data_IF_097952502674
#
_entry.id   IF_097952502674
#
_cell.length_a   1.000
_cell.length_b   1.000
_cell.length_c   1.000
_cell.angle_alpha   90.00
_cell.angle_beta   90.00
_cell.angle_gamma   90.00
#
_symmetry.space_group_name_H-M   'P 1'
#
loop_
_entity.id
_entity.type
_entity.pdbx_description
1 polymer ?
#
# COMPACT_ATOMS: atom_id res chain seq x y z
N UNK A 1 -10.53 8.51 26.64
CA UNK A 1 -8.85 8.87 26.32
C UNK A 1 -8.17 7.49 26.63
N UNK A 2 -7.48 7.17 25.27
CA UNK A 2 -6.55 6.27 25.33
C UNK A 2 -5.70 5.80 24.58
N UNK A 3 -5.16 7.59 23.76
CA UNK A 3 -4.64 7.35 22.69
C UNK A 3 -3.30 8.54 23.22
N UNK A 4 -2.23 8.79 23.50
CA UNK A 4 -1.30 9.41 24.05
C UNK A 4 -0.30 10.32 22.34
N UNK A 5 -0.04 11.03 22.18
CA UNK A 5 0.63 11.14 20.93
C UNK A 5 2.18 11.68 21.26
N UNK A 6 3.14 11.54 20.52
CA UNK A 6 4.19 11.73 20.75
C UNK A 6 5.01 13.00 20.08
N UNK A 7 3.99 14.22 19.39
CA UNK A 7 4.73 14.73 18.03
C UNK A 7 6.20 15.13 18.53
N UNK A 8 6.48 15.56 17.16
CA UNK A 8 7.77 15.95 17.21
C UNK A 8 9.18 15.17 17.53
N UNK A 9 8.81 13.77 18.23
CA UNK A 9 9.14 12.71 18.74
C UNK A 9 10.05 11.56 17.61
N UNK A 10 11.28 10.97 16.86
CA UNK A 10 11.63 11.08 16.13
C UNK A 10 12.73 9.56 16.88
N UNK A 11 11.79 8.51 16.00
CA UNK A 11 12.15 7.11 16.96
C UNK A 11 13.52 6.91 16.38
N UNK A 12 13.87 6.35 16.92
CA UNK A 12 15.26 5.81 16.42
C UNK A 12 15.29 3.84 16.07
N UNK A 13 15.49 3.66 14.72
CA UNK A 13 15.44 2.38 14.10
C UNK A 13 16.76 1.56 14.83
N UNK A 14 16.89 0.58 15.61
CA UNK A 14 18.01 0.19 15.74
C UNK A 14 19.18 -0.39 14.37
N UNK A 15 20.03 -0.48 14.80
CA UNK A 15 20.87 -0.99 13.72
C UNK A 15 20.94 -2.20 13.42
N UNK A 16 21.07 -2.86 11.92
CA UNK A 16 20.47 -4.11 11.26
C UNK A 16 18.77 -4.57 11.93
N UNK A 17 18.16 -3.83 12.45
CA UNK A 17 16.64 -4.30 12.70
C UNK A 17 16.12 -3.73 11.29
N UNK A 18 14.81 -4.70 11.35
CA UNK A 18 14.11 -4.74 9.68
C UNK A 18 12.97 -4.08 10.03
N UNK A 19 12.38 -3.94 10.94
CA UNK A 19 10.84 -3.94 11.74
C UNK A 19 10.05 -4.30 11.08
N UNK A 20 10.41 -5.93 11.17
CA UNK A 20 9.57 -7.37 10.43
C UNK A 20 9.09 -8.14 11.61
N UNK A 21 9.06 -7.58 12.99
CA UNK A 21 9.13 -8.41 13.92
C UNK A 21 8.01 -7.26 15.15
N UNK A 22 7.05 -7.92 15.74
CA UNK A 22 7.24 -6.94 16.87
C UNK A 22 7.79 -7.16 18.17
N UNK A 23 8.18 -6.46 18.89
CA UNK A 23 9.08 -6.20 20.25
C UNK A 23 8.95 -5.76 21.29
N UNK A 24 8.91 -5.86 22.55
CA UNK A 24 8.77 -5.28 23.97
C UNK A 24 9.82 -4.19 23.98
N UNK A 25 10.79 -4.03 23.42
CA UNK A 25 12.05 -3.22 23.76
C UNK A 25 11.68 -1.58 23.57
N UNK A 26 12.23 -0.61 24.75
CA UNK A 26 12.32 0.19 24.13
C UNK A 26 12.26 1.15 22.97
N UNK A 27 11.50 2.22 22.79
CA UNK A 27 11.72 3.29 21.68
C UNK A 27 12.67 5.01 21.89
N UNK A 28 13.72 4.26 21.65
CA UNK A 28 14.39 5.69 22.11
C UNK A 28 14.51 6.84 20.63
N UNK A 29 14.84 7.50 21.22
CA UNK A 29 14.30 8.97 20.57
C UNK A 29 15.67 9.71 20.54
N UNK A 30 15.83 10.32 18.73
CA UNK A 30 16.94 11.02 18.13
C UNK A 30 17.05 12.37 18.31
N UNK A 31 15.83 12.42 18.94
CA UNK A 31 15.40 14.34 19.40
C UNK A 31 15.90 14.16 21.01
N UNK A 32 16.01 13.71 21.51
CA UNK A 32 16.41 13.77 22.98
C UNK A 32 15.59 13.28 23.91
N UNK A 33 14.36 13.10 23.87
CA UNK A 33 13.22 12.90 24.86
C UNK A 33 13.60 11.43 25.52
N UNK A 34 13.34 11.31 26.84
CA UNK A 34 13.57 9.78 27.28
C UNK A 34 12.91 8.64 26.42
N UNK A 35 13.69 7.52 26.65
CA UNK A 35 12.77 5.99 25.95
C UNK A 35 11.34 5.55 26.45
N UNK A 36 10.37 5.14 25.33
CA UNK A 36 9.25 4.93 25.83
C UNK A 36 9.06 3.65 25.74
N UNK A 37 7.81 3.11 27.08
CA UNK A 37 8.48 1.57 27.21
C UNK A 37 6.72 1.12 26.65
N UNK A 38 6.87 -0.25 26.47
CA UNK A 38 5.41 -0.88 25.67
C UNK A 38 5.39 -2.37 25.81
N UNK A 39 4.42 -2.81 26.18
CA UNK A 39 4.24 -4.59 25.84
C UNK A 39 4.54 -4.86 24.63
N UNK A 40 3.96 -4.10 23.44
CA UNK A 40 4.19 -4.01 21.70
C UNK A 40 4.41 -2.93 21.10
N UNK A 41 5.55 -2.82 20.29
CA UNK A 41 6.21 -1.77 19.42
C UNK A 41 5.78 -2.16 17.84
N UNK A 42 5.16 -1.45 17.15
CA UNK A 42 5.01 -1.67 16.01
C UNK A 42 5.49 -1.15 15.06
N UNK A 43 6.33 -1.16 14.35
CA UNK A 43 7.29 -0.15 13.48
C UNK A 43 5.98 0.12 12.03
N UNK A 44 5.59 1.16 11.71
CA UNK A 44 4.90 1.47 10.95
C UNK A 44 5.37 3.05 9.99
N UNK A 45 6.74 2.87 9.85
CA UNK A 45 7.94 4.40 9.65
C UNK A 45 7.69 4.27 7.97
N UNK A 46 7.48 3.61 7.05
CA UNK A 46 7.45 3.63 5.50
C UNK A 46 8.82 2.86 5.51
N UNK A 47 9.70 1.90 6.01
CA UNK A 47 11.13 1.79 5.37
C UNK A 47 10.03 0.34 4.45
N UNK A 48 9.68 0.45 3.50
CA UNK A 48 9.03 -0.25 2.51
C UNK A 48 10.47 -1.01 2.02
N UNK A 49 10.59 -2.45 1.80
CA UNK A 49 10.90 -3.61 1.28
C UNK A 49 10.14 -4.40 0.09
N UNK A 50 10.57 -4.12 -1.13
CA UNK A 50 9.38 -4.42 -2.00
C UNK A 50 9.87 -5.98 -2.04
N UNK A 51 8.59 -7.11 -2.06
CA UNK A 51 8.88 -8.33 -2.24
C UNK A 51 9.01 -9.17 -3.48
N UNK A 52 10.21 -8.88 -4.16
CA UNK A 52 10.96 -8.68 -5.71
C UNK A 52 12.31 -9.92 -5.55
N UNK A 53 12.76 -10.27 -4.12
CA UNK A 53 14.27 -10.89 -3.97
C UNK A 53 14.45 -11.86 -5.07
N UNK A 54 13.18 -13.01 -5.41
CA UNK A 54 13.08 -13.75 -6.39
C UNK A 54 13.75 -13.49 -7.76
N UNK A 55 12.82 -12.38 -8.23
CA UNK A 55 13.49 -11.83 -9.45
C UNK A 55 14.91 -11.77 -9.80
N UNK A 56 15.19 -11.68 -11.09
CA UNK A 56 16.65 -11.13 -11.39
C UNK A 56 16.75 -9.68 -11.15
N UNK A 57 18.25 -9.63 -10.99
CA UNK A 57 18.61 -8.13 -10.13
C UNK A 57 18.18 -6.96 -11.61
N UNK A 58 18.60 -7.29 -12.80
CA UNK A 58 18.59 -6.63 -13.94
C UNK A 58 16.73 -5.71 -14.11
N UNK A 59 15.86 -6.50 -13.44
CA UNK A 59 14.72 -6.15 -13.44
C UNK A 59 14.48 -4.85 -12.70
N UNK A 60 15.28 -4.97 -11.74
CA UNK A 60 14.82 -3.94 -10.44
C UNK A 60 16.10 -2.83 -10.35
N UNK A 61 15.52 -1.79 -9.60
CA UNK A 61 16.30 -0.31 -9.76
C UNK A 61 16.81 -1.07 -7.89
N UNK A 62 17.89 0.44 -7.62
CA UNK A 62 18.88 -0.19 -6.63
C UNK A 62 18.31 -0.03 -5.26
N UNK A 63 16.50 0.21 -5.23
CA UNK A 63 15.94 0.47 -3.92
C UNK A 63 15.07 -1.17 -3.97
N UNK A 64 15.47 -2.24 -4.79
CA UNK A 64 15.17 -3.42 -5.66
C UNK A 64 13.37 -3.74 -5.81
N UNK A 65 12.60 -2.58 -6.41
CA UNK A 65 11.32 -2.75 -6.69
C UNK A 65 12.19 -2.26 -8.42
N UNK A 66 10.38 -3.14 -8.92
CA UNK A 66 10.51 -3.41 -10.59
C UNK A 66 10.56 -2.29 -11.36
N UNK A 67 11.72 -1.80 -12.14
CA UNK A 67 12.04 -1.01 -13.29
C UNK A 67 10.76 -1.19 -14.23
N UNK A 68 10.22 0.18 -14.50
CA UNK A 68 9.20 0.11 -15.51
C UNK A 68 8.89 0.97 -16.13
N UNK A 69 8.36 1.65 -17.45
CA UNK A 69 7.71 2.61 -18.17
C UNK A 69 6.81 3.42 -17.69
N UNK A 70 6.83 4.62 -18.23
CA UNK A 70 5.06 5.53 -17.66
C UNK A 70 4.12 4.30 -17.94
N UNK A 71 3.95 3.42 -19.29
CA UNK A 71 3.30 2.48 -19.45
C UNK A 71 2.94 1.24 -18.54
N UNK A 72 4.42 1.37 -17.75
CA UNK A 72 3.95 -0.24 -16.49
C UNK A 72 4.87 -1.20 -17.23
N UNK A 73 5.30 -0.74 -18.68
CA UNK A 73 6.29 -1.97 -18.89
C UNK A 73 7.67 -2.27 -18.20
N UNK A 74 8.00 -3.46 -18.14
CA UNK A 74 9.38 -3.89 -17.62
C UNK A 74 10.15 -3.50 -19.31
N UNK A 75 11.21 -2.75 -18.76
CA UNK A 75 12.11 -2.07 -19.99
C UNK A 75 12.72 -2.96 -20.56
N UNK A 76 12.84 -3.83 -22.15
CA UNK A 76 13.67 -4.71 -22.71
C UNK A 76 12.76 -6.06 -22.96
N UNK A 77 11.64 -6.01 -22.29
CA UNK A 77 11.12 -7.44 -21.85
C UNK A 77 9.46 -6.63 -22.59
N UNK A 78 9.26 -7.14 -23.82
CA UNK A 78 7.88 -7.32 -24.20
C UNK A 78 7.31 -8.32 -23.23
N UNK A 79 5.82 -7.58 -23.61
CA UNK A 79 4.63 -8.53 -22.74
C UNK A 79 5.11 -9.03 -20.93
N UNK A 80 5.62 -8.34 -20.96
CA UNK A 80 6.39 -8.09 -19.09
C UNK A 80 5.96 -6.94 -18.87
N UNK A 81 5.04 -6.32 -17.55
CA UNK A 81 4.42 -5.85 -16.99
C UNK A 81 4.75 -5.13 -15.18
N UNK A 82 4.63 -4.31 -14.38
CA UNK A 82 4.20 -4.64 -12.93
C UNK A 82 3.74 -3.79 -12.86
N UNK A 83 2.69 -3.51 -11.56
CA UNK A 83 2.10 -2.88 -10.84
C UNK A 83 2.62 -2.99 -9.34
N UNK A 84 1.65 -2.29 -8.60
CA UNK A 84 1.73 -2.33 -7.06
C UNK A 84 2.99 -2.16 -6.20
N UNK A 85 2.73 -2.41 -5.53
CA UNK A 85 3.76 -2.14 -4.09
C UNK A 85 5.39 -2.55 -4.58
N UNK A 86 5.60 -3.57 -5.85
CA UNK A 86 6.82 -4.23 -6.14
C UNK A 86 7.11 -2.59 -7.43
N UNK A 87 6.10 -2.35 -8.05
CA UNK A 87 6.76 -1.40 -9.68
C UNK A 87 6.94 0.00 -8.96
N UNK A 88 8.07 0.35 -9.62
CA UNK A 88 9.05 1.80 -9.48
C UNK A 88 8.35 2.82 -10.00
N UNK A 89 7.20 3.12 -9.71
CA UNK A 89 5.95 4.17 -10.82
C UNK A 89 6.42 5.66 -9.25
N UNK A 90 5.99 5.70 -7.96
CA UNK A 90 6.68 6.85 -7.81
C UNK A 90 6.90 6.32 -5.89
N UNK A 91 7.39 7.39 -4.79
CA UNK A 91 8.11 7.55 -3.59
C UNK A 91 6.71 6.61 -3.13
N UNK A 92 5.66 7.16 -3.16
CA UNK A 92 4.33 6.77 -2.32
C UNK A 92 3.23 5.62 -2.94
N UNK A 93 3.85 4.92 -4.02
CA UNK A 93 3.62 3.89 -4.55
C UNK A 93 2.85 2.73 -3.78
N UNK A 94 1.37 2.58 -3.52
CA UNK A 94 0.60 1.24 -3.03
C UNK A 94 -0.51 0.80 -4.22
N UNK A 95 -0.35 -0.60 -3.45
CA UNK A 95 -1.73 -1.38 -4.39
C UNK A 95 -2.83 -0.57 -4.07
N UNK A 96 -3.29 0.02 -2.85
CA UNK A 96 -4.24 0.50 -2.57
C UNK A 96 -4.99 2.14 -3.72
N UNK A 97 -3.28 2.74 -2.77
CA UNK A 97 -4.05 4.26 -3.58
C UNK A 97 -3.75 4.02 -5.71
N UNK A 98 -2.56 3.39 -5.70
CA UNK A 98 -2.34 3.47 -7.42
C UNK A 98 -3.40 3.06 -8.86
N UNK A 99 -4.22 1.68 -7.96
CA UNK A 99 -5.22 1.49 -8.62
C UNK A 99 -5.32 1.27 -10.32
N UNK A 100 -3.84 1.25 -10.49
CA UNK A 100 -3.23 0.87 -11.69
C UNK A 100 -3.88 -0.69 -12.49
N UNK A 101 -4.06 -1.50 -11.97
CA UNK A 101 -4.86 -2.64 -12.82
C UNK A 101 -5.69 -2.45 -14.04
N UNK A 102 -6.61 -1.77 -13.92
CA UNK A 102 -7.43 -1.15 -14.85
C UNK A 102 -6.46 -0.42 -16.03
N UNK A 103 -6.13 -0.09 -15.39
CA UNK A 103 -4.60 0.48 -16.68
C UNK A 103 -3.81 -0.31 -17.31
N UNK A 104 -3.28 -1.12 -16.60
CA UNK A 104 -2.27 -2.55 -17.01
C UNK A 104 -3.47 -3.40 -17.86
N UNK A 105 -4.60 -3.86 -17.51
CA UNK A 105 -5.66 -4.55 -18.53
C UNK A 105 -6.19 -3.94 -19.59
N UNK A 106 -5.89 -2.34 -19.63
CA UNK A 106 -6.22 -2.06 -21.00
C UNK A 106 -4.77 -1.67 -22.04
N UNK A 107 -3.31 -1.51 -21.05
CA UNK A 107 -2.35 -1.70 -22.03
C UNK A 107 -1.75 -3.01 -22.58
N UNK A 108 -2.31 -4.84 -21.56
CA UNK A 108 -1.95 -5.51 -22.32
C UNK A 108 -2.89 -5.65 -23.08
N UNK A 109 -4.02 -5.29 -23.57
CA UNK A 109 -4.90 -5.95 -24.55
C UNK A 109 -4.25 -4.95 -25.49
N UNK A 110 -4.05 -3.70 -25.51
CA UNK A 110 -3.52 -2.43 -26.27
C UNK A 110 -2.04 -3.27 -27.35
N UNK A 111 -1.23 -3.88 -26.35
CA UNK A 111 -0.36 -4.10 -26.85
C UNK A 111 -0.45 -5.86 -27.69
N UNK A 112 -1.10 -6.80 -27.62
CA UNK A 112 -1.76 -7.72 -28.31
C UNK A 112 -2.41 -7.58 -29.51
N UNK A 113 -2.73 -6.14 -29.65
CA UNK A 113 -3.88 -5.30 -30.68
C UNK A 113 -2.89 -4.58 -31.53
N UNK A 114 -1.62 -4.29 -31.07
CA UNK A 114 -0.32 -3.38 -32.27
C UNK A 114 -0.54 -1.65 -31.76
N UNK A 115 -1.71 -1.35 -30.45
CA UNK A 115 -2.22 -0.39 -30.41
C UNK A 115 -1.61 0.78 -29.50
N UNK A 116 -1.60 1.58 -29.58
CA UNK A 116 -0.97 3.02 -28.56
C UNK A 116 -1.30 2.39 -26.97
N UNK A 117 -0.62 2.58 -26.12
CA UNK A 117 -0.23 2.01 -24.40
C UNK A 117 -0.63 3.70 -24.22
N UNK A 118 -1.45 3.36 -22.94
CA UNK A 118 -1.21 4.65 -21.91
C UNK A 118 -0.75 4.40 -20.77
N UNK A 119 -0.36 5.81 -20.51
CA UNK A 119 0.63 6.23 -19.16
C UNK A 119 0.13 6.36 -18.74
N UNK A 120 0.86 6.14 -17.09
CA UNK A 120 0.28 5.84 -15.64
C UNK A 120 0.26 7.37 -15.05
N UNK A 121 -0.23 7.88 -14.39
CA UNK A 121 -0.49 9.15 -13.55
C UNK A 121 -0.52 8.92 -11.79
N UNK A 122 0.52 8.69 -10.87
CA UNK A 122 0.67 8.41 -9.87
C UNK A 122 -0.86 9.75 -9.43
N UNK A 123 -1.51 9.13 -8.36
CA UNK A 123 -2.54 10.14 -7.62
C UNK A 123 -1.48 10.59 -6.91
N UNK A 124 -2.12 12.26 -6.90
CA UNK A 124 -1.08 13.99 -6.31
C UNK A 124 -1.42 13.29 -4.71
N UNK A 125 -2.66 13.00 -4.38
CA UNK A 125 -2.63 12.50 -2.61
C UNK A 125 -2.55 11.75 -2.23
N UNK A 126 -2.21 11.24 -0.95
CA UNK A 126 -2.66 9.95 0.12
C UNK A 126 -3.79 9.77 -0.37
N UNK A 127 -4.17 8.16 0.05
CA UNK A 127 -5.11 7.66 0.63
C UNK A 127 -5.55 8.19 1.63
N UNK A 128 -6.81 8.22 2.10
CA UNK A 128 -7.88 8.06 3.59
C UNK A 128 -7.33 7.60 4.61
N UNK A 129 -7.63 7.75 5.61
CA UNK A 129 -7.25 6.63 6.96
C UNK A 129 -8.85 5.82 7.04
N UNK A 130 -8.90 5.07 7.92
CA UNK A 130 -9.64 4.12 7.83
C UNK A 130 -9.64 3.33 9.66
N UNK A 131 -10.44 4.39 10.04
CA UNK A 131 -10.88 3.61 11.72
C UNK A 131 -10.87 2.53 11.56
N UNK A 132 -10.86 0.92 11.25
CA UNK A 132 -11.82 -0.20 11.73
C UNK A 132 -12.91 0.05 12.15
N UNK A 133 -14.34 -0.59 11.73
CA UNK A 133 -15.30 -0.90 12.19
C UNK A 133 -15.21 -0.89 13.56
N UNK A 134 -16.04 0.28 14.34
CA UNK A 134 -15.96 0.48 15.92
C UNK A 134 -17.50 -0.49 16.03
N UNK A 135 -18.08 -0.53 17.10
CA UNK A 135 -19.70 -1.01 17.99
C UNK A 135 -20.60 -0.24 17.04
N UNK A 136 -20.16 1.27 17.18
CA UNK A 136 -21.42 2.32 16.39
C UNK A 136 -21.35 2.47 14.88
N UNK A 137 -19.95 2.65 14.26
CA UNK A 137 -20.10 2.68 12.81
C UNK A 137 -18.26 2.23 12.39
N UNK A 138 -18.28 2.34 11.20
CA UNK A 138 -17.01 3.17 10.57
C UNK A 138 -16.52 4.37 10.43
N UNK A 139 -15.43 4.99 10.56
CA UNK A 139 -14.70 5.92 10.63
C UNK A 139 -14.31 6.30 9.44
N UNK A 140 -13.90 6.86 8.44
CA UNK A 140 -13.44 7.41 7.04
C UNK A 140 -12.67 8.66 7.24
N UNK A 141 -11.29 9.04 7.04
CA UNK A 141 -10.83 9.90 6.95
C UNK A 141 -10.33 10.45 5.22
N UNK A 142 -10.92 11.22 4.92
CA UNK A 142 -11.06 11.49 3.39
C UNK A 142 -9.19 12.53 3.36
N UNK A 143 -9.11 12.27 2.17
CA UNK A 143 -7.23 13.11 2.15
C UNK A 143 -7.24 14.72 2.69
N UNK A 144 -8.17 15.34 2.57
CA UNK A 144 -8.35 16.13 3.19
C UNK A 144 -8.53 16.70 4.62
N UNK A 145 -8.75 15.33 5.34
CA UNK A 145 -9.21 15.22 7.01
C UNK A 145 -10.46 15.56 7.17
N UNK A 146 -11.54 15.34 6.10
CA UNK A 146 -12.89 15.32 6.37
C UNK A 146 -13.04 13.94 6.83
N UNK A 147 -13.14 13.70 8.36
CA UNK A 147 -13.86 12.54 8.73
C UNK A 147 -15.80 11.98 7.90
N UNK A 148 -15.93 11.21 7.59
CA UNK A 148 -17.20 10.49 7.69
C UNK A 148 -17.61 8.92 8.44
N UNK A 149 -18.68 9.32 8.98
CA UNK A 149 -18.92 8.26 9.77
C UNK A 149 -20.38 6.99 9.27
N UNK A 150 -19.74 5.86 8.83
CA UNK A 150 -21.24 5.15 8.10
C UNK A 150 -21.50 4.41 9.33
N UNK A 151 -22.78 4.10 9.77
CA UNK A 151 -23.45 3.17 10.70
C UNK A 151 -22.85 1.75 10.60
N UNK A 152 -22.91 1.11 11.34
CA UNK A 152 -22.01 -0.64 11.34
C UNK A 152 -23.12 -0.85 10.57
N UNK A 153 -24.30 -1.05 10.77
CA UNK A 153 -25.09 -1.89 9.53
C UNK A 153 -24.99 -1.38 8.31
N UNK A 154 -24.88 -0.61 7.47
CA UNK A 154 -24.25 -0.02 6.28
C UNK A 154 -23.13 -0.86 5.80
N UNK A 155 -21.73 -1.03 7.11
CA UNK A 155 -20.71 -1.92 6.36
C UNK A 155 -20.86 -3.29 5.83
N UNK A 156 -21.55 -4.06 6.51
CA UNK A 156 -22.24 -5.81 6.15
C UNK A 156 -23.21 -5.64 4.63
N UNK A 157 -23.81 -4.27 5.05
CA UNK A 157 -25.13 -4.61 3.80
C UNK A 157 -24.30 -3.94 2.42
N UNK A 158 -23.56 -2.69 2.72
CA UNK A 158 -23.72 -1.61 1.50
C UNK A 158 -22.05 -1.52 1.46
N UNK A 159 -21.36 -1.63 2.05
CA UNK A 159 -19.82 -0.89 1.95
C UNK A 159 -18.92 -2.37 1.11
N UNK A 160 -19.20 -3.36 2.11
CA UNK A 160 -18.90 -4.97 1.54
C UNK A 160 -18.86 -5.26 0.38
N UNK A 161 -20.55 -5.73 0.08
CA UNK A 161 -20.67 -6.44 -1.07
C UNK A 161 -20.44 -5.13 -2.42
N UNK A 162 -21.12 -4.01 -2.33
CA UNK A 162 -21.23 -3.16 -3.29
C UNK A 162 -19.25 -2.36 -3.59
N UNK A 163 -19.07 -1.83 -2.57
CA UNK A 163 -17.86 -0.94 -2.57
C UNK A 163 -16.36 -1.94 -2.68
N UNK A 164 -16.52 -3.19 -1.38
CA UNK A 164 -15.76 -3.74 -1.90
C UNK A 164 -15.65 -5.12 -3.04
N UNK A 165 -16.32 -6.22 -2.64
CA UNK A 165 -16.45 -6.97 -3.40
C UNK A 165 -16.92 -6.70 -4.59
N UNK A 166 -17.57 -5.69 -5.03
CA UNK A 166 -18.34 -5.37 -6.60
C UNK A 166 -17.42 -4.37 -7.35
N UNK A 167 -17.06 -3.61 -6.49
CA UNK A 167 -16.12 -2.04 -6.88
C UNK A 167 -14.88 -2.29 -7.27
N UNK A 168 -14.17 -2.69 -6.06
CA UNK A 168 -12.96 -2.99 -5.72
C UNK A 168 -12.10 -4.87 -6.00
N UNK A 169 -12.90 -5.59 -5.87
CA UNK A 169 -12.73 -7.16 -6.37
C UNK A 169 -13.27 -7.86 -7.48
N UNK A 170 -14.29 -6.11 -8.14
CA UNK A 170 -14.59 -7.22 -9.67
C UNK A 170 -14.12 -7.84 -10.48
N UNK A 171 -15.15 -9.39 -10.47
CA UNK A 171 -13.76 -10.48 -11.34
C UNK A 171 -13.06 -10.82 -10.90
N UNK A 172 -12.22 -10.83 -9.48
CA UNK A 172 -11.93 -12.23 -8.75
C UNK A 172 -12.49 -13.10 -8.07
N UNK A 173 -12.18 -13.92 -8.83
CA UNK A 173 -12.93 -15.31 -8.56
C UNK A 173 -12.46 -16.12 -7.17
N UNK A 174 -13.57 -16.89 -5.93
CA UNK A 174 -12.54 -17.46 -5.12
C UNK A 174 -11.68 -18.28 -5.46
N UNK A 175 -10.73 -18.16 -5.06
CA UNK A 175 -9.20 -18.68 -5.19
C UNK A 175 -9.82 -19.90 -3.99
N UNK A 176 -10.11 -21.32 -5.20
CA UNK A 176 -10.31 -22.59 -4.46
C UNK A 176 -8.64 -22.99 -4.35
N UNK A 177 -7.71 -22.85 -3.21
CA UNK A 177 -6.37 -23.77 -3.51
C UNK A 177 -6.35 -24.93 -3.81
N UNK A 178 -5.42 -25.10 -4.91
CA UNK A 178 -5.19 -26.39 -4.87
C UNK A 178 -4.56 -27.01 -3.78
N UNK A 179 -4.98 -28.33 -4.13
CA UNK A 179 -4.81 -29.48 -2.78
C UNK A 179 -3.08 -29.94 -2.72
#
# INVERSE_FOLDING_TARGET
TGVVLHPGHRAVIPDGFACDRITSEPVHWSTGQPPASADAVLWATGRVRPNTDWLPSELLDERGFVRVTPELRVPGHAGVFAVGDVAATDPLRSSARNRADGLLANNIRAEFAGRPLRSYRPPKRRWGSVLGPQRDGLEVFAPNGRAFTFPAWSFDRVLMPLIVRWGIYRGVRENRPLP
#
